data_IF_185786264558
#
_entry.id   IF_185786264558
#
_cell.length_a   1.000
_cell.length_b   1.000
_cell.length_c   1.000
_cell.angle_alpha   90.00
_cell.angle_beta   90.00
_cell.angle_gamma   90.00
#
_symmetry.space_group_name_H-M   'P 1'
#
loop_
_entity.id
_entity.type
_entity.pdbx_description
1 polymer ?
#
# COMPACT_ATOMS: atom_id res chain seq x y z
N UNK A 1 65.12 -20.70 -23.72
CA UNK A 1 64.61 -19.52 -22.52
C UNK A 1 63.13 -18.82 -23.53
N UNK A 2 62.17 -19.69 -22.11
CA UNK A 2 60.71 -19.26 -22.55
C UNK A 2 60.30 -17.75 -21.55
N UNK A 3 60.37 -16.48 -22.13
CA UNK A 3 59.80 -15.53 -20.85
C UNK A 3 58.16 -15.85 -21.30
N UNK A 4 57.89 -16.35 -19.82
CA UNK A 4 56.44 -15.90 -19.21
C UNK A 4 55.91 -14.60 -19.71
N UNK A 5 54.93 -14.03 -20.30
CA UNK A 5 54.41 -12.91 -20.26
C UNK A 5 53.37 -13.16 -18.96
N UNK A 6 53.71 -12.36 -17.56
CA UNK A 6 52.89 -12.20 -16.67
C UNK A 6 51.46 -11.51 -17.25
N UNK A 7 50.24 -12.11 -17.21
CA UNK A 7 48.97 -11.40 -17.70
C UNK A 7 48.50 -10.53 -16.31
N UNK A 8 48.52 -9.43 -16.10
CA UNK A 8 47.73 -8.59 -15.04
C UNK A 8 46.29 -9.02 -14.94
N UNK A 9 46.13 -9.50 -13.78
CA UNK A 9 44.50 -9.47 -13.57
C UNK A 9 44.05 -8.53 -13.18
N UNK A 10 44.26 -7.17 -13.51
CA UNK A 10 43.75 -6.11 -13.06
C UNK A 10 42.02 -5.32 -14.17
N UNK A 11 41.51 -6.38 -14.26
CA UNK A 11 40.21 -6.09 -15.01
C UNK A 11 38.72 -6.69 -14.51
N UNK A 12 38.68 -6.90 -13.23
CA UNK A 12 37.49 -6.89 -12.37
C UNK A 12 37.29 -5.93 -11.36
N UNK A 13 37.16 -5.15 -11.36
CA UNK A 13 36.20 -4.41 -9.88
C UNK A 13 35.76 -2.70 -10.10
N UNK A 14 35.21 -3.33 -11.26
CA UNK A 14 34.21 -1.37 -11.15
C UNK A 14 32.74 -2.28 -11.92
N UNK A 15 32.17 -3.24 -11.23
CA UNK A 15 31.33 -3.15 -10.56
C UNK A 15 30.44 -1.92 -9.58
N UNK A 16 30.44 -0.86 -10.51
CA UNK A 16 29.65 0.18 -9.68
C UNK A 16 28.45 -0.47 -9.32
N UNK A 17 28.46 0.13 -8.03
CA UNK A 17 27.35 -0.41 -7.03
C UNK A 17 25.80 0.46 -7.52
N UNK A 18 25.17 -0.47 -8.27
CA UNK A 18 23.67 0.28 -8.63
C UNK A 18 23.24 1.13 -7.29
N UNK A 19 22.92 2.10 -7.28
CA UNK A 19 22.23 3.45 -6.35
C UNK A 19 21.18 2.23 -6.05
N UNK A 20 20.82 2.25 -4.68
CA UNK A 20 19.66 1.67 -3.86
C UNK A 20 18.97 2.61 -3.96
N UNK A 21 17.06 2.30 -3.84
CA UNK A 21 16.20 3.24 -3.83
C UNK A 21 15.83 3.27 -2.30
N UNK A 22 15.98 4.14 -1.97
CA UNK A 22 15.11 4.20 -0.32
C UNK A 22 13.91 4.86 -0.33
N UNK A 23 12.82 4.22 -0.32
CA UNK A 23 11.31 4.50 -0.12
C UNK A 23 11.34 5.35 1.19
N UNK A 24 10.09 5.87 1.19
CA UNK A 24 9.61 6.67 2.48
C UNK A 24 8.97 5.46 3.22
N UNK A 25 8.72 5.88 5.09
CA UNK A 25 8.34 5.07 5.45
C UNK A 25 6.97 4.13 5.24
N UNK A 26 6.11 5.05 4.69
CA UNK A 26 4.69 5.03 4.03
C UNK A 26 5.02 4.03 2.77
N UNK A 27 5.46 3.84 1.72
CA UNK A 27 5.91 3.21 0.42
C UNK A 27 6.55 2.10 0.70
N UNK A 28 7.56 2.33 1.63
CA UNK A 28 8.34 0.87 2.62
C UNK A 28 7.46 0.37 3.20
N UNK A 29 6.32 0.08 3.80
CA UNK A 29 5.40 -0.53 4.35
C UNK A 29 4.31 -0.96 3.31
N UNK A 30 3.95 -0.33 2.16
CA UNK A 30 3.57 -1.15 0.95
C UNK A 30 4.71 -2.22 0.20
N UNK A 31 5.60 -2.18 0.18
CA UNK A 31 6.60 -2.67 -0.23
C UNK A 31 6.96 -3.72 0.64
N UNK A 32 6.81 -3.95 1.92
CA UNK A 32 6.76 -4.76 3.00
C UNK A 32 5.67 -5.70 2.39
N UNK A 33 4.71 -5.35 2.19
CA UNK A 33 3.16 -6.24 2.17
C UNK A 33 2.83 -7.17 0.82
N UNK A 34 4.16 -6.42 -0.46
CA UNK A 34 3.73 -7.24 -1.52
C UNK A 34 4.61 -8.57 -1.15
N UNK A 35 3.79 -9.52 -1.79
CA UNK A 35 4.29 -10.66 -2.01
C UNK A 35 5.67 -11.55 -2.75
N UNK A 36 6.38 -12.34 -2.63
CA UNK A 36 7.83 -12.43 -3.23
C UNK A 36 7.82 -13.12 -4.68
N UNK A 37 8.34 -12.73 -5.57
CA UNK A 37 8.56 -13.72 -6.79
C UNK A 37 7.38 -13.35 -7.45
N UNK A 38 6.80 -12.62 -7.69
CA UNK A 38 5.30 -11.97 -8.06
C UNK A 38 5.61 -10.94 -9.23
N UNK A 39 4.59 -10.70 -10.50
CA UNK A 39 4.68 -9.38 -11.12
C UNK A 39 3.67 -8.71 -10.23
N UNK A 40 4.05 -7.08 -10.60
CA UNK A 40 3.50 -6.30 -9.79
C UNK A 40 2.99 -4.98 -10.55
N UNK A 41 1.90 -4.54 -9.93
CA UNK A 41 1.54 -3.27 -10.39
C UNK A 41 1.30 -1.94 -9.63
N UNK A 42 2.04 -1.13 -10.16
CA UNK A 42 2.02 -0.08 -9.00
C UNK A 42 0.99 1.25 -9.96
N UNK A 43 -0.19 1.53 -9.27
CA UNK A 43 -1.22 2.74 -9.86
C UNK A 43 -1.27 3.75 -9.37
N UNK A 44 -0.92 4.83 -10.03
CA UNK A 44 -1.00 6.14 -9.69
C UNK A 44 0.44 6.44 -8.98
N UNK A 45 1.20 5.82 -10.16
CA UNK A 45 3.07 5.63 -9.63
C UNK A 45 3.35 7.06 -9.66
N UNK A 46 4.28 7.75 -8.78
CA UNK A 46 5.06 8.90 -8.51
C UNK A 46 6.56 8.15 -8.77
N UNK A 47 6.68 9.01 -10.01
CA UNK A 47 8.58 8.92 -10.36
C UNK A 47 8.84 7.01 -10.14
N UNK A 48 8.30 6.09 -10.13
CA UNK A 48 7.96 5.13 -9.98
C UNK A 48 9.38 4.05 -9.19
N UNK A 49 9.11 4.70 -8.16
CA UNK A 49 10.35 4.69 -6.88
C UNK A 49 9.70 3.11 -6.40
N UNK A 50 8.67 3.27 -6.16
CA UNK A 50 8.35 1.38 -5.70
C UNK A 50 8.47 0.60 -6.53
N UNK A 51 8.03 0.47 -7.50
CA UNK A 51 8.33 -0.70 -8.63
C UNK A 51 9.84 -0.53 -8.79
N UNK A 52 10.83 0.23 -8.90
CA UNK A 52 11.56 -0.22 -8.99
C UNK A 52 12.52 -0.74 -7.89
N UNK A 53 12.22 -0.49 -6.53
CA UNK A 53 12.65 -1.11 -5.19
C UNK A 53 12.76 -2.18 -5.26
N UNK A 54 10.98 -2.81 -5.41
CA UNK A 54 10.71 -4.04 -5.88
C UNK A 54 11.43 -4.68 -6.79
N UNK A 55 11.63 -4.68 -7.66
CA UNK A 55 12.75 -5.14 -8.82
C UNK A 55 14.21 -5.13 -8.00
N UNK A 56 14.69 -3.99 -7.86
CA UNK A 56 15.94 -3.94 -7.08
C UNK A 56 16.49 -5.05 -5.72
N UNK A 57 15.78 -5.06 -4.91
CA UNK A 57 15.07 -6.33 -4.13
C UNK A 57 14.85 -7.65 -4.14
N UNK A 58 14.82 -7.71 -5.37
CA UNK A 58 14.08 -9.01 -6.20
C UNK A 58 12.89 -9.75 -5.84
N UNK A 59 12.22 -8.71 -4.83
CA UNK A 59 10.45 -9.41 -4.74
C UNK A 59 9.59 -9.23 -5.58
N UNK A 60 9.99 -8.20 -6.91
CA UNK A 60 9.63 -8.29 -7.57
C UNK A 60 10.16 -9.13 -8.77
N UNK A 61 9.34 -9.74 -10.02
CA UNK A 61 9.91 -10.71 -11.10
C UNK A 61 10.40 -9.51 -12.28
N UNK A 62 8.85 -8.76 -12.69
CA UNK A 62 8.41 -7.53 -13.68
C UNK A 62 7.79 -6.94 -12.90
N UNK A 63 7.71 -5.94 -13.55
CA UNK A 63 6.03 -4.24 -12.63
C UNK A 63 5.73 -3.70 -13.91
N UNK A 64 4.77 -3.27 -13.63
CA UNK A 64 3.92 -2.10 -14.42
C UNK A 64 4.07 -1.49 -13.83
N UNK A 65 4.24 0.19 -13.87
CA UNK A 65 3.78 1.66 -13.46
C UNK A 65 2.98 2.20 -14.37
N UNK A 66 2.01 2.45 -13.84
CA UNK A 66 0.83 3.06 -14.63
C UNK A 66 0.55 4.68 -13.70
N UNK A 67 0.36 4.99 -14.96
CA UNK A 67 -0.71 6.78 -13.95
C UNK A 67 -1.29 7.56 -15.10
N UNK A 68 -2.57 7.91 -14.70
CA UNK A 68 -3.48 9.23 -15.52
C UNK A 68 -2.32 10.28 -16.28
N UNK A 69 -1.39 10.29 -16.13
CA UNK A 69 -0.30 11.57 -16.54
C UNK A 69 0.88 11.10 -17.05
N UNK A 70 1.08 11.78 -18.26
CA UNK A 70 2.61 11.22 -19.11
C UNK A 70 3.74 11.59 -18.10
N UNK A 71 3.68 12.67 -17.40
CA UNK A 71 5.00 13.19 -16.88
C UNK A 71 5.59 12.94 -15.75
N UNK A 72 4.83 11.80 -15.25
CA UNK A 72 5.25 10.75 -13.84
C UNK A 72 5.69 9.61 -14.44
N UNK A 73 5.33 9.14 -15.08
CA UNK A 73 5.57 7.69 -16.42
C UNK A 73 7.05 8.40 -16.80
N UNK A 74 7.13 9.47 -17.71
CA UNK A 74 8.57 9.83 -18.25
C UNK A 74 9.55 9.79 -17.14
N UNK A 75 8.89 10.27 -15.72
CA UNK A 75 9.99 10.30 -14.67
C UNK A 75 10.33 8.98 -13.99
N UNK A 76 9.08 7.87 -14.23
CA UNK A 76 9.80 6.32 -14.17
C UNK A 76 10.68 6.15 -15.15
N UNK A 77 10.29 6.47 -16.01
CA UNK A 77 11.03 5.37 -17.22
C UNK A 77 12.66 5.72 -17.41
N UNK A 78 12.81 7.24 -17.07
CA UNK A 78 14.00 7.89 -16.99
C UNK A 78 14.67 7.27 -15.72
N UNK A 79 14.04 7.23 -14.27
CA UNK A 79 14.80 6.35 -12.64
C UNK A 79 14.87 4.73 -13.17
N UNK A 80 14.10 4.12 -13.79
CA UNK A 80 14.09 2.53 -14.21
C UNK A 80 15.62 2.47 -15.41
N UNK A 81 16.23 3.24 -16.19
CA UNK A 81 16.72 3.47 -16.48
C UNK A 81 18.18 3.74 -15.71
N UNK A 82 18.42 4.93 -14.89
CA UNK A 82 19.30 5.39 -14.16
C UNK A 82 19.48 3.94 -12.85
N UNK A 83 18.54 3.34 -12.82
CA UNK A 83 18.31 2.39 -11.37
C UNK A 83 18.88 0.38 -11.93
N UNK A 84 18.88 1.00 -13.22
CA UNK A 84 19.16 -0.42 -13.73
C UNK A 84 17.95 -1.71 -14.11
N UNK A 85 16.69 -1.20 -14.15
CA UNK A 85 15.63 -2.30 -14.26
C UNK A 85 14.78 -1.90 -15.56
N UNK A 86 15.26 -1.59 -16.39
CA UNK A 86 14.15 -1.41 -17.23
C UNK A 86 13.75 -2.13 -18.08
N UNK A 87 14.91 -3.49 -18.53
CA UNK A 87 14.51 -4.88 -19.15
C UNK A 87 13.07 -5.24 -18.27
N UNK A 88 12.73 -5.10 -16.72
CA UNK A 88 11.51 -5.86 -15.85
C UNK A 88 10.50 -4.55 -15.70
N UNK A 89 10.80 -3.79 -16.11
CA UNK A 89 10.03 -2.18 -15.33
C UNK A 89 9.12 -2.07 -16.89
N UNK A 90 7.70 -1.55 -17.23
CA UNK A 90 7.15 -0.79 -17.90
C UNK A 90 6.10 -0.32 -17.52
N UNK A 91 6.09 0.87 -18.60
CA UNK A 91 5.10 2.79 -17.77
C UNK A 91 4.44 2.29 -18.62
N UNK A 92 2.82 2.59 -18.87
CA UNK A 92 1.89 2.39 -19.07
C UNK A 92 0.57 3.62 -18.49
N UNK A 93 0.41 4.56 -19.81
CA UNK A 93 -0.77 5.50 -19.61
C UNK A 93 -2.04 5.17 -19.52
N UNK A 94 -2.66 5.00 -17.94
CA UNK A 94 -3.79 4.47 -17.96
C UNK A 94 -4.74 5.02 -16.54
N UNK A 95 -6.07 4.86 -16.53
CA UNK A 95 -6.76 5.55 -15.50
C UNK A 95 -6.66 4.59 -14.59
N UNK A 96 -6.23 4.39 -13.44
CA UNK A 96 -6.40 2.69 -12.68
C UNK A 96 -6.00 2.08 -13.13
N UNK A 97 -6.24 0.85 -13.46
CA UNK A 97 -6.51 -0.50 -14.19
C UNK A 97 -7.29 -0.58 -15.58
N UNK A 98 -7.62 0.17 -16.00
CA UNK A 98 -8.15 0.10 -17.46
C UNK A 98 -7.20 0.14 -18.59
N UNK A 99 -5.93 0.22 -18.47
CA UNK A 99 -5.27 -0.10 -19.45
C UNK A 99 -4.57 -1.89 -19.34
N UNK A 100 -4.70 -2.55 -18.05
CA UNK A 100 -3.64 -3.53 -17.57
C UNK A 100 -4.80 -4.72 -17.81
N UNK A 101 -3.91 -6.17 -17.69
CA UNK A 101 -4.84 -7.42 -17.68
C UNK A 101 -4.23 -8.23 -16.60
N UNK A 102 -5.27 -9.29 -16.05
CA UNK A 102 -4.67 -10.47 -15.37
C UNK A 102 -3.57 -10.94 -15.59
N UNK A 103 -2.67 -10.67 -16.69
CA UNK A 103 -1.37 -11.11 -16.93
C UNK A 103 -0.51 -10.06 -16.81
N UNK A 104 -0.89 -8.71 -16.59
CA UNK A 104 0.71 -8.05 -16.07
C UNK A 104 0.65 -7.95 -14.38
N UNK A 105 -0.29 -8.00 -13.42
CA UNK A 105 0.07 -8.38 -12.65
C UNK A 105 -0.13 -9.55 -11.48
N UNK A 106 -0.13 -9.81 -10.63
CA UNK A 106 -0.02 -10.85 -9.22
C UNK A 106 -0.23 -10.39 -8.19
N UNK A 107 0.50 -8.96 -8.07
CA UNK A 107 -0.10 -8.01 -6.88
C UNK A 107 -0.46 -6.38 -7.51
N UNK A 108 -1.28 -5.67 -7.03
CA UNK A 108 -2.15 -4.69 -7.50
C UNK A 108 -1.45 -3.87 -6.14
N UNK A 109 -0.65 -2.64 -6.41
CA UNK A 109 -0.38 -1.58 -4.82
C UNK A 109 -1.12 -0.88 -5.43
N UNK A 110 -2.41 0.06 -4.78
CA UNK A 110 -2.82 1.26 -5.22
C UNK A 110 -2.10 2.33 -3.83
N UNK A 111 -1.53 3.58 -3.68
CA UNK A 111 -0.80 4.15 -2.77
C UNK A 111 -1.27 5.58 -3.03
N UNK A 112 -1.32 5.82 -2.38
CA UNK A 112 -1.23 7.38 -1.60
C UNK A 112 -2.58 8.31 -2.32
N UNK A 113 -3.58 7.72 -2.61
CA UNK A 113 -4.97 7.93 -2.94
C UNK A 113 -6.31 7.92 -2.15
N UNK A 114 -7.53 8.97 -2.22
CA UNK A 114 -8.21 8.77 -1.34
C UNK A 114 -9.53 7.34 -1.58
N UNK A 115 -9.61 6.77 -0.18
CA UNK A 115 -10.21 5.35 0.02
C UNK A 115 -11.29 5.55 -1.18
N UNK A 116 -12.10 6.10 -1.46
CA UNK A 116 -13.09 6.42 -2.73
C UNK A 116 -12.66 6.02 -3.99
N UNK A 117 -11.49 6.41 -4.07
CA UNK A 117 -10.64 6.80 -5.37
C UNK A 117 -10.30 5.05 -5.97
N UNK A 118 -9.63 4.65 -4.53
CA UNK A 118 -9.20 3.09 -4.71
C UNK A 118 -10.38 1.86 -4.65
N UNK A 119 -11.34 2.22 -4.11
CA UNK A 119 -12.56 1.62 -4.57
C UNK A 119 -12.97 1.94 -6.07
N UNK A 120 -13.57 2.78 -6.43
CA UNK A 120 -13.37 3.12 -7.57
C UNK A 120 -12.49 2.19 -8.82
N UNK A 121 -11.01 2.10 -8.80
CA UNK A 121 -10.37 1.81 -9.38
C UNK A 121 -10.51 0.12 -9.22
N UNK A 122 -10.65 -0.44 -7.91
CA UNK A 122 -10.90 -1.53 -7.75
C UNK A 122 -11.93 -2.20 -8.83
N UNK A 123 -13.19 -1.41 -8.40
CA UNK A 123 -14.48 -1.83 -8.96
C UNK A 123 -14.32 -1.73 -10.43
N UNK A 124 -13.28 -0.99 -10.98
CA UNK A 124 -13.52 -1.01 -12.53
C UNK A 124 -12.71 -2.41 -13.27
N UNK A 125 -11.81 -3.41 -12.16
CA UNK A 125 -11.47 -4.45 -12.90
C UNK A 125 -11.27 -5.59 -12.31
N UNK A 126 -12.58 -6.32 -12.66
CA UNK A 126 -13.07 -7.05 -12.86
C UNK A 126 -12.67 -8.66 -12.24
N UNK A 127 -10.92 -8.40 -13.07
CA UNK A 127 -9.98 -9.22 -12.89
C UNK A 127 -9.32 -9.81 -11.77
N UNK A 128 -9.46 -8.54 -11.10
CA UNK A 128 -9.10 -8.43 -9.29
C UNK A 128 -10.12 -9.49 -8.34
N UNK A 129 -11.30 -10.27 -8.78
CA UNK A 129 -12.06 -10.93 -8.27
C UNK A 129 -11.73 -12.53 -8.45
N UNK A 130 -10.39 -12.49 -9.25
CA UNK A 130 -9.58 -13.58 -8.86
C UNK A 130 -8.57 -14.04 -7.59
N UNK A 131 -9.09 -15.44 -6.78
CA UNK A 131 -8.08 -15.30 -5.43
C UNK A 131 -6.70 -15.59 -5.21
N UNK A 132 -6.14 -15.73 -6.27
CA UNK A 132 -4.73 -15.59 -6.99
C UNK A 132 -4.08 -14.29 -6.77
N UNK A 133 -4.84 -13.29 -6.72
CA UNK A 133 -4.99 -11.76 -6.92
C UNK A 133 -5.39 -11.29 -5.60
N UNK A 134 -3.33 -10.25 -4.84
CA UNK A 134 -3.47 -9.59 -3.99
C UNK A 134 -3.57 -7.88 -4.08
N UNK A 135 -3.94 -7.68 -3.40
CA UNK A 135 -3.80 -6.14 -3.70
C UNK A 135 -3.22 -5.41 -2.05
N UNK A 136 -2.33 -4.24 -2.39
CA UNK A 136 -1.64 -3.60 -1.55
C UNK A 136 -2.12 -2.05 -1.46
N UNK A 137 -3.29 -1.48 -0.52
CA UNK A 137 -3.90 -0.41 -0.57
C UNK A 137 -2.99 0.45 0.56
N UNK A 138 -3.45 1.74 0.01
CA UNK A 138 -2.81 2.34 0.75
C UNK A 138 -3.67 4.22 1.07
N UNK A 139 -4.68 4.02 1.70
CA UNK A 139 -5.72 5.14 1.58
C UNK A 139 -4.65 6.83 1.99
N UNK A 140 -5.11 7.91 2.08
CA UNK A 140 -4.69 8.85 2.32
C UNK A 140 -5.49 9.76 2.80
N UNK A 141 -6.82 8.84 2.64
CA UNK A 141 -8.28 9.64 3.72
C UNK A 141 -9.24 8.82 3.26
N UNK A 142 -10.38 8.67 4.01
CA UNK A 142 -11.79 8.04 4.07
C UNK A 142 -11.39 6.34 3.89
N UNK A 143 -10.50 5.84 5.02
CA UNK A 143 -9.79 4.69 4.91
C UNK A 143 -10.94 3.64 5.69
N UNK A 144 -12.08 4.61 6.29
CA UNK A 144 -13.49 3.74 7.27
C UNK A 144 -13.99 3.46 5.79
N UNK A 145 -14.35 4.24 4.57
CA UNK A 145 -15.64 3.75 3.45
C UNK A 145 -14.64 2.83 2.70
N UNK A 146 -13.40 2.99 2.69
CA UNK A 146 -12.45 1.87 1.75
C UNK A 146 -12.69 0.52 2.13
N UNK A 147 -12.48 0.39 3.46
CA UNK A 147 -12.66 -0.81 4.70
C UNK A 147 -14.34 -1.48 4.17
N UNK A 148 -15.26 -0.36 4.36
CA UNK A 148 -16.65 -1.05 3.93
C UNK A 148 -17.06 -0.95 2.36
N UNK A 149 -16.29 -0.62 1.67
CA UNK A 149 -16.81 -0.64 -0.01
C UNK A 149 -15.96 -2.37 -0.16
N UNK A 150 -15.25 -2.56 0.64
CA UNK A 150 -14.16 -3.64 -0.14
C UNK A 150 -14.79 -4.97 0.76
N UNK A 151 -15.10 -4.96 1.99
CA UNK A 151 -16.37 -5.90 2.92
C UNK A 151 -17.75 -6.31 1.72
N UNK A 152 -17.76 -5.21 1.62
CA UNK A 152 -19.20 -5.16 0.38
C UNK A 152 -19.22 -5.68 -0.87
N UNK A 153 -18.16 -5.28 -1.40
CA UNK A 153 -17.65 -5.94 -2.55
C UNK A 153 -17.39 -7.52 -2.42
N UNK A 154 -16.96 -8.45 -1.47
CA UNK A 154 -16.61 -9.64 -1.75
C UNK A 154 -15.04 -9.55 -1.05
N UNK A 155 -13.82 -8.56 -0.86
CA UNK A 155 -12.49 -8.72 -0.89
C UNK A 155 -13.05 -8.52 1.01
N UNK A 156 -11.67 -9.14 1.38
CA UNK A 156 -11.07 -9.41 3.05
C UNK A 156 -9.82 -8.66 3.16
N UNK A 157 -9.50 -8.22 4.37
CA UNK A 157 -8.51 -7.90 4.79
C UNK A 157 -7.92 -8.67 5.52
N UNK A 158 -6.93 -9.26 5.22
CA UNK A 158 -6.06 -10.31 6.32
C UNK A 158 -5.00 -9.66 6.76
N UNK A 159 -4.55 -8.70 6.69
CA UNK A 159 -3.73 -7.86 7.18
C UNK A 159 -3.75 -6.19 6.98
N UNK A 160 -3.62 -5.57 8.02
CA UNK A 160 -3.14 -4.31 8.32
C UNK A 160 -2.49 -3.65 9.44
N UNK A 161 -0.95 -2.43 8.68
CA UNK A 161 -0.58 -1.68 9.92
C UNK A 161 -0.61 -0.45 9.34
N UNK A 162 -0.86 -0.11 10.86
CA UNK A 162 -0.17 1.83 10.81
C UNK A 162 1.36 1.90 10.41
N UNK A 163 1.31 3.26 10.10
CA UNK A 163 2.21 3.45 9.40
C UNK A 163 2.95 5.06 9.70
N UNK A 164 3.40 5.59 10.43
CA UNK A 164 3.91 6.86 10.47
C UNK A 164 4.42 7.94 9.46
N UNK A 165 4.46 8.82 9.09
CA UNK A 165 5.31 9.08 7.76
C UNK A 165 4.73 11.00 7.76
N UNK A 166 6.02 11.36 8.32
CA UNK A 166 6.57 13.02 8.39
C UNK A 166 5.36 13.38 9.74
N UNK A 167 4.38 13.52 9.14
CA UNK A 167 3.69 14.31 10.48
C UNK A 167 2.31 13.83 10.67
N UNK A 168 1.83 12.46 9.47
CA UNK A 168 0.45 11.99 9.52
C UNK A 168 0.68 10.29 9.97
N UNK A 169 -0.12 9.79 10.58
CA UNK A 169 -0.33 8.30 10.60
C UNK A 169 -1.26 7.67 9.47
N UNK A 170 -0.88 6.90 9.03
CA UNK A 170 -2.01 6.08 7.90
C UNK A 170 -2.03 4.65 7.90
N UNK A 171 -2.69 3.86 7.21
CA UNK A 171 -2.55 2.24 7.63
C UNK A 171 -2.51 1.93 5.78
N UNK A 172 -2.07 0.71 5.88
CA UNK A 172 -1.49 0.01 4.61
C UNK A 172 -2.29 -1.26 4.74
N UNK A 173 -2.98 -1.68 3.80
CA UNK A 173 -3.29 -2.78 3.84
C UNK A 173 -3.79 -4.12 2.98
N UNK A 174 -3.59 -5.40 3.41
CA UNK A 174 -3.30 -6.20 2.63
C UNK A 174 -4.66 -7.12 2.09
N UNK A 175 -4.71 -7.16 0.75
CA UNK A 175 -6.46 -7.29 0.58
C UNK A 175 -6.95 -8.53 -0.55
N UNK A 176 -7.57 -9.20 -0.73
CA UNK A 176 -7.75 -10.49 -1.70
C UNK A 176 -9.21 -10.39 -1.63
N UNK A 177 -9.42 -11.09 -3.16
CA UNK A 177 -11.02 -11.38 -3.00
C UNK A 177 -11.85 -13.04 -2.20
N UNK A 178 -12.50 -12.96 -1.81
CA UNK A 178 -12.95 -14.37 -1.42
C UNK A 178 -14.36 -14.33 -1.55
N UNK A 179 -15.16 -13.83 -2.20
CA UNK A 179 -16.58 -13.65 -2.68
C UNK A 179 -17.75 -13.69 -1.85
N UNK A 180 -17.05 -13.05 -0.40
CA UNK A 180 -18.15 -13.17 0.97
C UNK A 180 -18.23 -11.54 1.25
N UNK A 181 -19.35 -11.43 0.63
CA UNK A 181 -19.70 -10.07 1.11
C UNK A 181 -20.28 -9.44 2.68
N UNK A 182 -19.77 -8.70 3.35
CA UNK A 182 -20.23 -8.07 4.41
C UNK A 182 -20.24 -6.71 4.65
N UNK A 183 -21.70 -6.43 4.50
CA UNK A 183 -22.45 -5.12 4.22
C UNK A 183 -22.53 -4.34 5.97
N UNK A 184 -22.63 -5.19 6.89
CA UNK A 184 -22.36 -4.59 8.11
C UNK A 184 -21.19 -5.03 8.67
N UNK A 185 -20.36 -4.00 9.40
CA UNK A 185 -19.56 -3.87 10.10
C UNK A 185 -19.74 -3.11 11.32
N UNK A 186 -18.97 -4.02 12.77
CA UNK A 186 -18.95 -2.73 13.49
C UNK A 186 -18.25 -1.44 13.20
N UNK A 187 -18.30 -0.38 13.90
CA UNK A 187 -18.00 1.04 14.20
C UNK A 187 -16.02 0.85 14.01
N UNK A 188 -16.06 -0.34 15.29
CA UNK A 188 -14.70 0.15 15.41
C UNK A 188 -13.70 -0.80 14.26
N UNK A 189 -14.18 -1.78 13.63
CA UNK A 189 -13.81 -2.37 12.60
C UNK A 189 -13.90 -1.46 11.41
N UNK A 190 -14.65 -0.81 11.28
CA UNK A 190 -14.33 0.43 10.41
C UNK A 190 -13.31 1.14 10.25
N UNK A 191 -13.00 2.26 11.07
CA UNK A 191 -11.99 2.88 11.64
C UNK A 191 -10.90 2.29 11.64
N UNK A 192 -10.62 1.29 12.83
CA UNK A 192 -9.56 0.81 13.18
C UNK A 192 -8.72 -0.19 12.44
N UNK A 193 -9.99 -1.06 11.21
CA UNK A 193 -9.38 -2.67 10.94
C UNK A 193 -8.97 -3.50 11.58
N UNK A 194 -8.38 -4.09 10.74
CA UNK A 194 -7.16 -5.25 11.05
C UNK A 194 -5.99 -4.77 12.35
N UNK A 195 -5.61 -3.18 12.51
CA UNK A 195 -4.15 -2.89 13.13
C UNK A 195 -4.44 -3.53 14.54
N UNK A 196 -3.17 -4.30 14.53
CA UNK A 196 -3.59 -4.85 15.77
C UNK A 196 -2.32 -3.65 16.98
N UNK A 197 -2.56 -3.70 18.11
CA UNK A 197 -2.17 -3.21 19.13
C UNK A 197 -0.63 -3.62 19.67
N UNK A 198 0.40 -2.59 19.98
CA UNK A 198 1.53 -3.16 20.24
C UNK A 198 2.46 -2.76 19.59
N UNK A 199 2.45 -1.88 18.49
CA UNK A 199 3.44 -0.98 18.14
C UNK A 199 3.12 0.87 18.14
N UNK A 200 4.27 1.28 18.32
CA UNK A 200 4.55 2.68 18.52
C UNK A 200 3.17 3.50 17.41
N UNK A 201 2.79 2.93 16.31
CA UNK A 201 2.47 3.61 15.18
C UNK A 201 0.68 2.67 15.39
N UNK A 202 0.84 1.93 16.06
CA UNK A 202 -0.79 1.43 16.04
C UNK A 202 -1.06 2.35 17.42
N UNK A 203 -0.38 2.71 18.27
CA UNK A 203 -1.10 3.76 19.40
C UNK A 203 -1.21 4.87 18.72
N UNK A 204 -0.16 5.41 18.05
CA UNK A 204 -0.61 6.71 17.04
C UNK A 204 -1.98 6.82 16.63
N UNK A 205 -2.14 5.82 15.66
CA UNK A 205 -3.43 5.74 14.59
C UNK A 205 -4.66 5.43 15.18
N UNK A 206 -4.33 4.60 16.62
CA UNK A 206 -5.88 4.54 17.76
C UNK A 206 -5.98 6.08 18.06
N UNK A 207 -4.83 7.08 18.54
CA UNK A 207 -5.12 7.76 18.88
C UNK A 207 -5.70 8.95 18.51
N UNK A 208 -5.38 9.52 17.14
CA UNK A 208 -6.00 10.03 15.59
C UNK A 208 -7.31 9.10 15.81
N UNK A 209 -7.68 8.02 15.53
CA UNK A 209 -9.20 7.58 15.50
C UNK A 209 -9.75 7.88 16.56
N UNK A 210 -9.67 7.53 17.63
CA UNK A 210 -9.85 8.34 18.94
C UNK A 210 -10.29 9.63 18.81
N UNK A 211 -9.43 10.87 18.33
CA UNK A 211 -9.81 11.92 18.55
C UNK A 211 -11.00 11.91 17.41
N UNK A 212 -11.15 11.62 16.38
CA UNK A 212 -12.19 11.98 14.79
C UNK A 212 -13.43 11.40 15.58
N UNK A 213 -13.21 10.19 16.50
CA UNK A 213 -14.70 9.62 16.97
C UNK A 213 -15.19 10.38 17.96
N UNK A 214 -14.32 10.67 18.97
CA UNK A 214 -14.87 11.73 20.33
C UNK A 214 -15.17 13.04 19.27
N UNK A 215 -14.64 13.93 18.26
CA UNK A 215 -15.61 14.81 17.82
C UNK A 215 -16.90 14.98 16.75
N UNK A 216 -16.74 13.50 16.24
CA UNK A 216 -18.53 12.79 16.03
C UNK A 216 -19.16 13.28 16.66
N UNK A 217 -18.75 12.28 18.45
CA UNK A 217 -19.81 12.09 19.16
C UNK A 217 -20.16 13.37 19.85
N UNK A 218 -19.28 14.49 20.38
CA UNK A 218 -19.20 15.72 20.41
C UNK A 218 -20.31 16.45 19.45
N UNK A 219 -20.35 16.35 17.96
CA UNK A 219 -20.94 17.09 17.37
C UNK A 219 -22.60 16.18 17.59
N UNK A 220 -22.96 15.46 17.57
CA UNK A 220 -23.55 14.11 17.44
C UNK A 220 -24.84 14.76 18.58
N UNK A 221 -23.71 14.65 19.63
CA UNK A 221 -24.39 14.72 21.20
C UNK A 221 -24.93 16.61 20.84
N UNK A 222 -24.56 17.58 20.52
CA UNK A 222 -24.92 18.83 20.23
C UNK A 222 -26.03 18.65 19.10
N UNK A 223 -26.02 17.82 18.79
CA UNK A 223 -27.91 17.60 17.52
C UNK A 223 -28.68 17.14 18.10
N UNK A 224 -28.35 16.52 19.40
CA UNK A 224 -29.66 15.64 19.87
C UNK A 224 -29.83 14.29 19.38
N UNK A 225 -28.43 14.08 18.68
CA UNK A 225 -28.26 12.07 18.26
C UNK A 225 -27.82 11.46 18.87
N UNK A 226 -28.47 10.39 18.61
CA UNK A 226 -27.80 8.98 19.67
C UNK A 226 -26.47 8.86 18.70
N UNK A 227 -25.96 8.70 20.49
CA UNK A 227 -23.92 8.64 20.27
C UNK A 227 -23.70 6.86 20.74
N UNK A 228 -24.74 5.95 21.38
CA UNK A 228 -24.64 4.62 21.89
C UNK A 228 -23.57 4.14 21.07
N UNK A 229 -23.20 4.05 20.10
CA UNK A 229 -22.58 3.02 18.64
C UNK A 229 -20.83 3.88 18.76
N UNK A 230 -21.00 4.91 18.82
CA UNK A 230 -19.68 6.14 18.83
C UNK A 230 -19.04 5.93 20.31
N UNK A 231 -19.74 5.93 21.39
CA UNK A 231 -19.13 5.25 22.98
C UNK A 231 -18.59 3.99 22.86
N UNK A 232 -19.72 3.39 22.41
CA UNK A 232 -19.22 1.55 22.20
C UNK A 232 -17.67 1.14 21.17
N UNK A 233 -17.88 2.11 20.82
CA UNK A 233 -16.49 1.83 19.57
C UNK A 233 -15.57 2.63 20.04
N UNK A 234 -15.29 3.80 20.47
CA UNK A 234 -14.17 4.34 21.47
C UNK A 234 -13.67 3.63 22.70
N UNK A 235 -14.74 3.23 23.34
CA UNK A 235 -14.35 2.38 24.88
C UNK A 235 -13.71 0.92 24.28
N UNK A 236 -14.14 0.20 23.12
CA UNK A 236 -13.39 -1.07 22.80
C UNK A 236 -12.11 -0.49 22.32
N UNK A 237 -11.37 1.14 21.19
CA UNK A 237 -10.52 1.42 21.03
C UNK A 237 -9.49 1.72 21.98
N UNK A 238 -10.03 2.15 22.99
CA UNK A 238 -9.04 2.45 24.28
C UNK A 238 -8.73 1.13 24.91
N UNK A 239 -9.65 0.26 24.74
CA UNK A 239 -9.45 -0.85 25.91
C UNK A 239 -8.33 -1.31 25.02
N UNK A 240 -8.13 -1.12 24.07
CA UNK A 240 -7.44 -2.47 23.11
C UNK A 240 -6.22 -1.68 22.87
N UNK A 241 -6.44 -0.55 22.69
CA UNK A 241 -4.83 0.18 22.79
C UNK A 241 -4.16 1.15 23.94
N UNK A 242 -4.28 0.34 24.84
CA UNK A 242 -3.74 1.30 26.15
C UNK A 242 -2.33 1.06 26.32
N UNK A 243 -1.79 2.21 26.19
CA UNK A 243 -0.32 2.28 26.49
C UNK A 243 -0.46 1.07 27.78
N UNK A 244 0.54 0.13 27.89
CA UNK A 244 1.05 -0.91 29.01
C UNK A 244 1.89 -0.02 29.62
N UNK A 245 0.91 0.02 31.09
CA UNK A 245 1.51 0.99 32.48
C UNK A 245 3.10 0.62 32.50
N UNK A 246 4.03 1.32 32.55
CA UNK A 246 5.59 1.14 32.65
C UNK A 246 5.63 0.83 33.97
#
# INVERSE_FOLDING_TARGET
MAAFAVVRRDTVEHMERKKKITLDPRLQKCADFVRCGVRVADVGTDHGYLPIALLQSGKAVSAVAADINAAPLESAVRNAARFGVSGRMRCVLSDGLAALSPQDADDVVVAGMGGELILRIISEADWLRAPEKHLVLQPMTTADRLRAGLYASGFAIDREDAVFDGKKIYSVLSVFFTGEAKTALPLRMLHMGCIRPGSPDSARYAASVLHHLENQRAGLRHAGGDTAALEAAIDEIRAAYRPEAE
#
